data_IF_065264789289
#
_entry.id   IF_065264789289
#
_cell.length_a   1.000
_cell.length_b   1.000
_cell.length_c   1.000
_cell.angle_alpha   90.00
_cell.angle_beta   90.00
_cell.angle_gamma   90.00
#
_symmetry.space_group_name_H-M   'P 1'
#
loop_
_entity.id
_entity.type
_entity.pdbx_description
1 polymer ?
#
# COMPACT_ATOMS: atom_id res chain seq x y z
N UNK A 1 -35.26 -25.91 -16.07
CA UNK A 1 -34.69 -24.84 -16.00
C UNK A 1 -33.35 -25.33 -14.91
N UNK A 2 -32.08 -25.31 -15.78
CA UNK A 2 -30.92 -25.80 -14.97
C UNK A 2 -29.98 -24.90 -14.13
N UNK A 3 -29.81 -24.69 -13.28
CA UNK A 3 -28.92 -23.80 -12.93
C UNK A 3 -27.65 -23.90 -12.84
N UNK A 4 -26.96 -22.90 -13.85
CA UNK A 4 -25.28 -23.03 -13.99
C UNK A 4 -24.86 -22.57 -12.82
N UNK A 5 -24.32 -23.66 -12.23
CA UNK A 5 -23.45 -23.77 -11.00
C UNK A 5 -22.15 -23.07 -11.46
N UNK A 6 -21.50 -21.90 -11.23
CA UNK A 6 -20.03 -21.22 -10.97
C UNK A 6 -19.44 -22.14 -10.37
N UNK A 7 -18.16 -22.55 -11.10
CA UNK A 7 -17.10 -23.65 -10.42
C UNK A 7 -16.24 -22.53 -9.73
N UNK A 8 -16.00 -23.07 -8.38
CA UNK A 8 -15.55 -22.46 -7.37
C UNK A 8 -13.96 -22.13 -7.81
N UNK A 9 -13.28 -20.99 -7.66
CA UNK A 9 -11.89 -20.78 -7.83
C UNK A 9 -11.39 -21.07 -7.09
N UNK A 10 -9.94 -21.68 -7.08
CA UNK A 10 -9.39 -22.20 -5.72
C UNK A 10 -8.35 -21.22 -5.34
N UNK A 11 -8.71 -21.20 -3.70
CA UNK A 11 -8.65 -20.27 -3.10
C UNK A 11 -6.87 -20.65 -2.92
N UNK A 12 -5.95 -20.72 -3.69
CA UNK A 12 -4.30 -21.18 -3.75
C UNK A 12 -3.52 -19.92 -3.99
N UNK A 13 -3.84 -18.15 -4.65
CA UNK A 13 -3.65 -17.13 -4.95
C UNK A 13 -4.01 -15.84 -3.83
N UNK A 14 -4.93 -16.48 -2.71
CA UNK A 14 -4.55 -15.54 -1.18
C UNK A 14 -3.27 -15.59 -1.12
N UNK A 15 -1.91 -15.33 -1.74
CA UNK A 15 -0.53 -14.87 -1.31
C UNK A 15 -1.13 -13.30 -0.36
N UNK A 16 -1.51 -13.48 0.46
CA UNK A 16 -1.38 -12.18 1.83
C UNK A 16 -0.32 -12.08 1.80
N UNK A 17 0.19 -10.89 0.40
CA UNK A 17 1.16 -10.07 0.69
C UNK A 17 1.25 -9.06 1.68
N UNK A 18 2.06 -9.66 2.55
CA UNK A 18 1.90 -9.36 4.07
C UNK A 18 1.91 -7.51 4.05
N UNK A 19 0.60 -7.47 4.15
CA UNK A 19 0.41 -5.53 3.37
C UNK A 19 1.43 -5.21 4.89
N UNK A 20 2.44 -4.29 4.10
CA UNK A 20 3.23 -3.66 5.19
C UNK A 20 2.61 -2.80 6.43
N UNK A 21 2.72 -2.72 7.66
CA UNK A 21 2.19 -1.98 8.68
C UNK A 21 2.21 -0.57 8.43
N UNK A 22 0.87 -0.09 9.26
CA UNK A 22 0.61 1.53 9.06
C UNK A 22 2.49 2.00 9.09
N UNK A 23 3.23 1.31 10.25
CA UNK A 23 3.92 1.85 11.34
C UNK A 23 5.38 1.76 10.46
N UNK A 24 5.38 0.28 9.07
CA UNK A 24 5.80 0.44 8.66
C UNK A 24 6.18 1.83 7.50
N UNK A 25 5.16 1.24 6.72
CA UNK A 25 5.16 2.57 5.55
C UNK A 25 5.59 3.47 6.05
N UNK A 26 5.41 4.51 7.51
CA UNK A 26 5.36 5.26 7.70
C UNK A 26 7.11 5.96 7.54
N UNK A 27 7.58 5.10 8.56
CA UNK A 27 9.55 4.44 8.26
C UNK A 27 9.95 4.73 6.63
N UNK A 28 8.97 4.21 6.18
CA UNK A 28 9.87 4.01 4.81
C UNK A 28 9.92 5.59 3.66
N UNK A 29 8.11 5.92 4.31
CA UNK A 29 8.20 7.53 3.70
C UNK A 29 9.57 8.41 4.65
N UNK A 30 9.42 8.34 5.82
CA UNK A 30 10.43 9.19 6.28
C UNK A 30 11.99 8.90 5.88
N UNK A 31 12.34 7.99 5.48
CA UNK A 31 13.51 7.36 4.69
C UNK A 31 13.70 8.21 3.45
N UNK A 32 12.16 7.79 2.40
CA UNK A 32 12.45 7.89 1.43
C UNK A 32 12.62 9.80 1.10
N UNK A 33 12.17 10.67 2.24
CA UNK A 33 12.20 12.24 2.68
C UNK A 33 13.31 12.15 3.31
N UNK A 34 13.80 11.64 3.60
CA UNK A 34 15.45 12.05 4.09
C UNK A 34 16.63 11.94 2.78
N UNK A 35 16.08 10.92 2.35
CA UNK A 35 17.04 10.70 0.63
C UNK A 35 16.69 11.69 0.09
N UNK A 36 15.36 11.72 -0.36
CA UNK A 36 15.04 13.36 -1.41
C UNK A 36 15.67 14.46 -0.82
N UNK A 37 15.72 14.74 0.75
CA UNK A 37 17.01 15.78 1.30
C UNK A 37 17.62 15.99 0.86
N UNK A 38 18.92 14.85 1.01
CA UNK A 38 20.20 14.34 0.34
C UNK A 38 20.14 14.86 -1.06
N UNK A 39 19.05 13.93 -1.94
CA UNK A 39 19.39 14.28 -3.06
C UNK A 39 19.04 16.14 -3.50
N UNK A 40 18.61 16.50 -2.96
CA UNK A 40 18.83 18.22 -3.05
C UNK A 40 20.05 18.68 -2.54
N UNK A 41 20.83 17.97 -1.28
CA UNK A 41 21.69 18.97 -1.15
C UNK A 41 22.70 18.55 -1.82
N UNK A 42 22.75 17.37 -2.35
CA UNK A 42 23.88 17.21 -3.33
C UNK A 42 23.54 17.63 -4.95
N UNK A 43 22.78 18.03 -5.24
CA UNK A 43 22.43 18.80 -6.41
C UNK A 43 22.06 18.02 -7.59
N UNK A 44 21.55 16.57 -7.24
CA UNK A 44 21.10 15.28 -7.95
C UNK A 44 20.44 15.60 -9.02
N UNK A 45 20.54 15.43 -10.30
CA UNK A 45 20.14 15.11 -11.40
C UNK A 45 18.25 15.15 -11.06
N UNK A 46 17.49 15.82 -11.76
CA UNK A 46 16.05 15.55 -11.99
C UNK A 46 15.65 14.38 -12.17
N UNK A 47 16.12 13.44 -12.71
CA UNK A 47 16.18 12.11 -12.93
C UNK A 47 15.89 11.32 -11.60
N UNK A 48 16.74 11.27 -11.06
CA UNK A 48 16.74 11.03 -9.30
C UNK A 48 15.69 11.43 -8.43
N UNK A 49 15.54 12.84 -8.65
CA UNK A 49 14.47 13.69 -7.59
C UNK A 49 13.20 12.88 -8.04
N UNK A 50 12.94 12.82 -9.45
CA UNK A 50 11.58 12.03 -9.76
C UNK A 50 11.65 10.46 -9.49
N UNK A 51 12.29 9.83 -10.13
CA UNK A 51 12.47 8.43 -8.84
C UNK A 51 11.84 8.14 -7.77
N UNK A 52 12.56 9.31 -6.76
CA UNK A 52 12.11 9.23 -5.59
C UNK A 52 10.88 9.99 -5.17
N UNK A 53 10.32 10.93 -6.26
CA UNK A 53 9.16 10.78 -6.25
C UNK A 53 7.75 10.24 -6.47
N UNK A 54 8.07 9.34 -7.36
CA UNK A 54 7.80 8.18 -7.83
C UNK A 54 7.16 7.24 -6.55
N UNK A 55 8.57 6.59 -5.96
CA UNK A 55 8.23 6.47 -4.93
C UNK A 55 7.52 6.85 -4.05
N UNK A 56 7.88 7.82 -3.71
CA UNK A 56 6.95 8.16 -2.02
C UNK A 56 5.47 8.83 -1.99
N UNK A 57 5.12 8.74 -3.92
CA UNK A 57 4.07 8.61 -4.05
C UNK A 57 3.27 7.24 -3.90
N UNK A 58 4.18 6.29 -4.25
CA UNK A 58 3.45 4.84 -4.09
C UNK A 58 3.16 4.27 -2.65
N UNK A 59 4.68 4.87 -1.79
CA UNK A 59 3.77 4.32 -0.39
C UNK A 59 3.37 4.94 0.09
N UNK A 60 2.96 6.69 -0.18
CA UNK A 60 1.68 6.98 0.54
C UNK A 60 0.41 6.95 0.23
N UNK A 61 0.34 6.33 -1.30
CA UNK A 61 -0.97 5.48 -1.61
C UNK A 61 -0.66 4.23 -0.77
N UNK A 62 -0.02 3.12 -0.74
CA UNK A 62 0.11 1.88 0.14
C UNK A 62 -0.60 2.44 1.64
N UNK A 63 -0.07 3.65 2.26
CA UNK A 63 -0.19 3.90 3.26
C UNK A 63 -1.60 4.35 4.11
N UNK A 64 -2.06 4.79 2.78
CA UNK A 64 -3.46 5.41 2.52
C UNK A 64 -4.51 4.19 2.80
N UNK A 65 -4.41 3.34 1.89
CA UNK A 65 -5.13 1.44 1.74
C UNK A 65 -4.96 1.01 2.99
N UNK A 66 -3.60 1.39 4.16
CA UNK A 66 -3.64 0.57 5.23
C UNK A 66 -3.99 0.89 5.80
N UNK A 67 -4.49 2.36 6.57
CA UNK A 67 -5.12 3.25 7.10
C UNK A 67 -6.78 2.92 7.18
N UNK A 68 -7.26 2.74 5.90
CA UNK A 68 -8.66 2.60 5.61
C UNK A 68 -8.59 1.30 5.80
N UNK A 69 -7.94 0.81 5.93
CA UNK A 69 -8.06 -0.93 6.42
C UNK A 69 -8.20 -1.35 8.04
N UNK A 70 -7.23 -0.45 8.56
CA UNK A 70 -7.41 -0.45 9.80
C UNK A 70 -8.48 0.05 10.40
N UNK A 71 -9.19 0.86 9.83
CA UNK A 71 -10.30 1.97 10.32
C UNK A 71 -11.58 1.45 9.79
N UNK A 72 -11.66 0.37 8.97
CA UNK A 72 -13.00 -0.20 8.33
C UNK A 72 -13.91 -0.53 9.75
N UNK A 73 -14.57 0.29 9.73
CA UNK A 73 -15.62 -0.90 11.01
C UNK A 73 -15.79 -2.21 10.60
N UNK A 74 -15.84 -3.13 11.55
CA UNK A 74 -16.05 -4.95 11.64
C UNK A 74 -17.50 -4.62 10.78
N UNK A 75 -18.18 -4.61 10.17
CA UNK A 75 -19.42 -4.88 9.37
C UNK A 75 -20.57 -5.92 10.69
N UNK A 76 -20.97 -4.98 11.68
CA UNK A 76 -21.47 -5.97 12.60
C UNK A 76 -23.06 -6.44 11.80
N UNK A 77 -22.80 -6.64 10.56
CA UNK A 77 -23.71 -7.66 9.60
C UNK A 77 -24.38 -8.51 10.28
N UNK A 78 -23.83 -9.20 11.47
CA UNK A 78 -24.33 -10.52 11.89
C UNK A 78 -25.16 -10.18 13.02
N UNK A 79 -25.07 -9.64 14.18
CA UNK A 79 -25.93 -8.98 14.99
C UNK A 79 -27.33 -8.01 14.75
N UNK A 80 -28.16 -9.14 14.08
CA UNK A 80 -29.57 -8.88 14.12
C UNK A 80 -30.08 -10.06 13.28
#
# INVERSE_FOLDING_TARGET
MTETALRPVPSRFKRASKRASVEALMQEIGELTSERQRLRDLSAPPSKLERNRIRLARKQWELSHALIQRYLPADDSRAA
#
